data_IF_519704680633
#
_entry.id   IF_519704680633
#
_cell.length_a   1.000
_cell.length_b   1.000
_cell.length_c   1.000
_cell.angle_alpha   90.00
_cell.angle_beta   90.00
_cell.angle_gamma   90.00
#
_symmetry.space_group_name_H-M   'P 1'
#
loop_
_entity.id
_entity.type
_entity.pdbx_description
1 polymer ?
#
# COMPACT_ATOMS: atom_id res chain seq x y z
N UNK A 1 10.51 8.54 -10.77
CA UNK A 1 9.16 7.71 -10.11
C UNK A 1 9.63 6.32 -9.40
N UNK A 2 8.82 6.24 -8.52
CA UNK A 2 8.90 4.83 -7.73
C UNK A 2 8.40 3.66 -8.55
N UNK A 3 9.27 2.81 -8.16
CA UNK A 3 8.98 1.26 -8.99
C UNK A 3 7.78 0.71 -8.87
N UNK A 4 6.77 0.55 -9.21
CA UNK A 4 5.47 -0.24 -8.87
C UNK A 4 5.61 -1.64 -8.72
N UNK A 5 6.86 -2.35 -9.09
CA UNK A 5 7.10 -3.92 -8.93
C UNK A 5 7.19 -4.26 -7.26
N UNK A 6 7.82 -3.49 -6.56
CA UNK A 6 8.16 -3.68 -5.43
C UNK A 6 7.17 -3.29 -4.34
N UNK A 7 5.91 -2.06 -4.85
CA UNK A 7 5.14 -1.68 -4.47
C UNK A 7 3.68 -2.66 -4.45
N UNK A 8 3.58 -3.90 -5.53
CA UNK A 8 2.55 -4.16 -6.12
C UNK A 8 2.99 -5.31 -5.53
N UNK A 9 3.96 -5.70 -5.44
CA UNK A 9 4.50 -7.04 -4.51
C UNK A 9 4.04 -7.03 -3.07
N UNK A 10 4.65 -5.88 -2.11
CA UNK A 10 3.80 -5.11 -1.16
C UNK A 10 2.39 -5.49 -0.63
N UNK A 11 2.20 -5.14 -1.18
CA UNK A 11 0.16 -4.90 -1.84
C UNK A 11 -0.20 -6.30 -1.56
N UNK A 12 0.31 -7.31 -2.41
CA UNK A 12 -0.13 -8.36 -1.97
C UNK A 12 0.11 -9.11 -1.21
N UNK A 13 0.90 -8.62 -0.35
CA UNK A 13 1.43 -9.21 1.39
C UNK A 13 0.65 -8.63 1.91
N UNK A 14 0.47 -7.26 2.09
CA UNK A 14 -0.63 -6.82 2.87
C UNK A 14 -1.84 -7.25 2.61
N UNK A 15 -2.76 -7.65 1.73
CA UNK A 15 -3.64 -8.39 1.52
C UNK A 15 -3.57 -9.49 2.06
N UNK A 16 -2.93 -10.30 1.60
CA UNK A 16 -2.95 -11.52 2.61
C UNK A 16 -2.96 -11.61 4.14
N UNK A 17 -1.91 -10.26 4.97
CA UNK A 17 -1.76 -10.07 6.16
C UNK A 17 -2.95 -9.88 6.58
N UNK A 18 -3.71 -8.76 5.93
CA UNK A 18 -5.01 -8.12 6.15
C UNK A 18 -6.19 -9.50 6.40
N UNK A 19 -6.26 -10.18 5.09
CA UNK A 19 -7.58 -11.56 4.86
C UNK A 19 -6.82 -12.71 6.12
N UNK A 20 -5.89 -12.93 6.52
CA UNK A 20 -5.17 -13.47 7.81
C UNK A 20 -6.15 -12.92 8.84
N UNK A 21 -5.85 -11.53 9.51
CA UNK A 21 -6.24 -11.10 10.32
C UNK A 21 -7.64 -10.94 10.58
N UNK A 22 -8.46 -10.82 9.33
CA UNK A 22 -10.03 -10.70 9.10
C UNK A 22 -10.27 -9.26 8.99
N UNK A 23 -9.14 -8.51 8.92
CA UNK A 23 -9.24 -6.86 8.67
C UNK A 23 -9.90 -6.65 7.23
N UNK A 24 -10.86 -5.69 6.99
CA UNK A 24 -11.16 -4.95 6.17
C UNK A 24 -10.11 -4.43 5.16
N UNK A 25 -10.51 -5.24 3.57
CA UNK A 25 -9.49 -4.87 2.72
C UNK A 25 -9.89 -3.50 1.90
N UNK A 26 -9.44 -2.54 2.27
CA UNK A 26 -9.49 -0.97 2.13
C UNK A 26 -8.64 -0.30 1.60
N UNK A 27 -8.43 0.42 0.90
CA UNK A 27 -7.53 1.53 0.40
C UNK A 27 -6.31 1.78 1.20
N UNK A 28 -7.03 2.83 1.87
CA UNK A 28 -6.02 3.11 3.38
C UNK A 28 -5.44 2.02 4.47
N UNK A 29 -6.49 0.61 4.68
CA UNK A 29 -5.17 -0.08 5.18
C UNK A 29 -4.23 -0.95 4.31
N UNK A 30 -4.62 -1.09 2.85
CA UNK A 30 -3.80 -1.62 2.06
C UNK A 30 -2.16 -0.96 2.01
N UNK A 31 -2.45 0.36 1.89
CA UNK A 31 -1.74 1.10 1.65
C UNK A 31 -0.49 1.43 2.79
N UNK A 32 -1.29 1.64 4.12
CA UNK A 32 -1.10 1.69 5.52
C UNK A 32 0.34 0.30 5.61
N UNK A 33 -0.63 -0.90 5.42
CA UNK A 33 0.55 -2.06 5.58
C UNK A 33 1.68 -2.34 4.02
N UNK A 34 1.74 -1.45 3.12
CA UNK A 34 1.94 -1.91 2.16
C UNK A 34 3.34 -0.80 2.24
N UNK A 35 3.09 0.54 2.73
CA UNK A 35 3.93 1.31 3.57
C UNK A 35 5.06 0.76 4.55
N UNK A 36 4.17 0.27 5.03
CA UNK A 36 5.12 -0.74 6.61
C UNK A 36 6.31 -1.61 5.86
N UNK A 37 5.96 -2.53 5.07
CA UNK A 37 6.40 -3.05 4.52
C UNK A 37 8.12 -3.03 3.58
N UNK A 38 7.71 -1.53 3.58
CA UNK A 38 8.55 -1.27 2.70
C UNK A 38 9.61 0.14 3.69
N UNK A 39 8.90 -0.01 4.92
CA UNK A 39 9.65 1.06 5.85
C UNK A 39 9.63 2.78 5.37
N UNK A 40 8.68 2.81 4.61
CA UNK A 40 7.75 4.08 4.81
C UNK A 40 7.26 4.52 5.74
N UNK A 41 7.40 5.74 6.59
CA UNK A 41 6.76 6.23 7.00
C UNK A 41 6.04 7.32 6.97
N UNK A 42 4.44 7.48 7.46
CA UNK A 42 4.01 9.07 7.42
C UNK A 42 4.39 10.13 8.04
N UNK A 43 3.84 10.78 7.37
CA UNK A 43 4.29 12.51 8.53
C UNK A 43 3.45 12.32 9.43
N UNK A 44 3.48 13.60 10.36
CA UNK A 44 2.77 13.74 11.69
C UNK A 44 1.00 13.99 11.51
N UNK A 45 0.47 14.21 10.44
CA UNK A 45 -0.42 14.54 9.54
C UNK A 45 -0.84 13.05 8.93
N UNK A 46 -0.88 11.98 8.84
CA UNK A 46 -0.79 10.65 8.48
C UNK A 46 -0.77 10.51 7.10
N UNK A 47 0.13 11.59 6.11
CA UNK A 47 0.43 11.75 5.13
C UNK A 47 1.38 10.58 4.81
N UNK A 48 1.78 9.90 3.47
CA UNK A 48 2.68 9.22 2.83
C UNK A 48 3.49 10.14 1.96
N UNK A 49 4.46 10.37 1.51
CA UNK A 49 5.68 10.68 0.56
C UNK A 49 4.50 10.44 -0.67
N UNK A 50 4.45 12.08 -1.08
CA UNK A 50 3.54 11.79 -2.24
C UNK A 50 3.76 11.22 -3.98
N UNK A 51 5.46 10.66 -3.89
CA UNK A 51 5.33 9.69 -4.83
C UNK A 51 5.06 8.04 -4.41
N UNK A 52 5.23 7.77 -3.68
CA UNK A 52 4.42 6.20 -3.06
C UNK A 52 3.09 6.44 -3.32
N UNK A 53 2.33 7.33 -2.99
CA UNK A 53 0.87 7.75 -2.87
C UNK A 53 0.79 7.79 -4.70
N UNK A 54 1.16 8.00 -5.64
CA UNK A 54 0.67 8.21 -6.96
C UNK A 54 0.85 7.29 -7.47
N UNK A 55 2.62 6.38 -7.08
CA UNK A 55 2.73 4.58 -7.45
C UNK A 55 1.53 3.66 -7.02
N UNK A 56 1.11 3.71 -5.60
CA UNK A 56 -0.12 2.99 -5.06
C UNK A 56 -0.97 3.30 -6.00
N UNK A 57 -1.32 4.42 -5.94
CA UNK A 57 -2.75 4.70 -7.07
C UNK A 57 -3.07 3.64 -8.11
N UNK A 58 -1.78 3.74 -8.80
CA UNK A 58 -1.55 3.28 -10.13
C UNK A 58 -1.65 1.59 -9.92
N UNK A 59 -1.44 1.11 -8.85
CA UNK A 59 -1.22 -0.47 -8.05
C UNK A 59 -2.30 -0.82 -7.82
N UNK A 60 -3.30 0.16 -6.75
CA UNK A 60 -4.32 -0.29 -6.62
C UNK A 60 -5.66 -0.24 -7.92
N UNK A 61 -5.12 0.83 -8.62
CA UNK A 61 -6.57 0.69 -10.03
C UNK A 61 -6.14 -0.69 -10.96
N UNK A 62 -4.91 -1.22 -11.12
CA UNK A 62 -5.17 -2.43 -11.38
C UNK A 62 -5.48 -3.60 -10.90
N UNK A 63 -5.20 -3.51 -9.37
CA UNK A 63 -6.07 -4.64 -8.69
C UNK A 63 -7.17 -4.96 -8.76
N UNK A 64 -8.29 -3.64 -8.76
CA UNK A 64 -9.41 -3.91 -8.68
C UNK A 64 -10.16 -3.38 -9.96
N UNK A 65 -9.36 -3.65 -10.74
CA UNK A 65 -9.71 -3.50 -12.36
C UNK A 65 -10.63 -4.59 -12.86
#
# INVERSE_FOLDING_TARGET
>A
MMDTTEIRTQAYKAIKALTKADMRLTYGNVLCFTADGMGIEADDNDDYPEDYEQAFDKVWAVMNA
#
